data_IF_248812300650
#
_entry.id   IF_248812300650
#
_cell.length_a   1.000
_cell.length_b   1.000
_cell.length_c   1.000
_cell.angle_alpha   90.00
_cell.angle_beta   90.00
_cell.angle_gamma   90.00
#
_symmetry.space_group_name_H-M   'P 1'
#
loop_
_entity.id
_entity.type
_entity.pdbx_description
1 polymer ?
#
# COMPACT_ATOMS: atom_id res chain seq x y z
N UNK A 1 -6.21 -54.79 -5.44
CA UNK A 1 -6.31 -53.47 -5.67
C UNK A 1 -6.68 -52.80 -4.39
N UNK A 2 -6.08 -51.31 -3.98
CA UNK A 2 -6.51 -50.74 -2.75
C UNK A 2 -5.41 -49.34 -3.62
N UNK A 3 -6.61 -48.36 -3.67
CA UNK A 3 -5.44 -47.18 -3.86
C UNK A 3 -4.55 -46.46 -2.78
N UNK A 4 -3.14 -45.84 -3.24
CA UNK A 4 -2.84 -44.78 -2.96
C UNK A 4 -3.53 -43.59 -2.46
N UNK A 5 -3.70 -42.99 -1.64
CA UNK A 5 -4.18 -41.62 -1.16
C UNK A 5 -3.03 -40.46 -1.38
N UNK A 6 -2.79 -40.11 -2.94
CA UNK A 6 -1.66 -38.68 -2.94
C UNK A 6 -2.76 -37.66 -2.15
N UNK A 7 -2.19 -36.99 -0.99
CA UNK A 7 -2.27 -35.74 -0.68
C UNK A 7 -1.35 -34.74 -1.59
N UNK A 8 -1.65 -34.38 -2.14
CA UNK A 8 -1.17 -33.01 -3.34
C UNK A 8 -0.83 -31.99 -1.82
N UNK A 9 -0.11 -32.10 -1.61
CA UNK A 9 0.99 -30.22 -0.89
C UNK A 9 1.17 -29.62 -1.57
N UNK A 10 0.15 -28.61 -1.80
CA UNK A 10 0.18 -27.41 -2.42
C UNK A 10 1.68 -27.24 -1.94
N UNK A 11 2.50 -26.80 -2.79
CA UNK A 11 4.11 -26.14 -2.50
C UNK A 11 3.22 -24.70 -2.66
N UNK A 12 3.08 -24.24 -1.57
CA UNK A 12 3.30 -22.82 -1.39
C UNK A 12 4.78 -22.15 -1.68
N UNK A 13 4.39 -21.40 -3.00
CA UNK A 13 5.28 -20.94 -3.46
C UNK A 13 6.23 -19.81 -2.56
N UNK A 14 7.22 -19.98 -2.42
CA UNK A 14 7.94 -19.23 -1.81
C UNK A 14 7.94 -17.69 -1.88
N UNK A 15 7.72 -16.89 -1.01
CA UNK A 15 7.41 -15.66 -1.31
C UNK A 15 8.19 -14.83 -1.77
N UNK A 16 8.17 -14.34 -3.27
CA UNK A 16 9.34 -13.86 -4.04
C UNK A 16 9.14 -12.17 -3.31
N UNK A 17 10.19 -12.00 -2.66
CA UNK A 17 10.24 -10.35 -2.79
C UNK A 17 10.24 -9.95 -3.95
N UNK A 18 9.10 -8.21 -3.62
CA UNK A 18 8.37 -7.96 -4.95
C UNK A 18 9.30 -6.33 -4.78
N UNK A 19 9.62 -5.86 -6.35
CA UNK A 19 10.34 -4.34 -6.31
C UNK A 19 9.01 -3.75 -6.02
N UNK A 20 9.89 -2.20 -4.86
CA UNK A 20 8.49 -1.48 -5.07
C UNK A 20 9.20 -0.40 -5.36
N UNK A 21 8.15 0.74 -5.99
CA UNK A 21 8.64 2.35 -6.23
C UNK A 21 7.81 2.81 -5.00
N UNK A 22 8.13 4.15 -4.70
CA UNK A 22 7.41 4.88 -3.67
C UNK A 22 6.95 6.50 -4.31
N UNK A 23 6.12 6.42 -4.51
CA UNK A 23 5.08 7.76 -4.71
C UNK A 23 4.69 8.93 -3.85
N UNK A 24 4.94 9.77 -3.19
CA UNK A 24 4.65 10.57 -2.73
C UNK A 24 3.49 11.68 -3.07
N UNK A 25 2.22 11.54 -2.17
CA UNK A 25 1.52 12.85 -2.94
C UNK A 25 1.21 14.11 -2.23
N UNK A 26 2.02 13.72 -0.65
CA UNK A 26 1.72 15.16 -0.08
C UNK A 26 2.93 14.75 1.21
N UNK A 27 2.62 15.66 2.43
CA UNK A 27 3.37 15.05 3.64
C UNK A 27 3.23 14.21 4.06
N UNK A 28 3.83 13.52 4.20
CA UNK A 28 3.72 11.83 4.97
C UNK A 28 4.12 12.08 6.45
N UNK A 29 5.28 13.04 6.89
CA UNK A 29 5.81 13.10 8.00
C UNK A 29 6.93 12.06 8.21
N UNK A 30 7.15 11.79 7.61
CA UNK A 30 8.41 10.58 7.51
C UNK A 30 7.86 9.64 7.59
N UNK A 31 6.36 8.74 8.04
CA UNK A 31 5.52 7.66 8.35
C UNK A 31 5.91 6.81 7.31
N UNK A 32 5.49 7.52 5.66
CA UNK A 32 6.26 6.37 4.62
C UNK A 32 7.34 5.36 5.08
N UNK A 33 8.38 6.06 5.53
CA UNK A 33 9.91 5.50 5.55
C UNK A 33 9.90 4.36 6.87
N UNK A 34 9.14 4.88 8.11
CA UNK A 34 8.95 3.32 8.78
C UNK A 34 7.94 2.59 8.42
N UNK A 35 7.15 2.71 7.47
CA UNK A 35 6.34 1.82 6.95
C UNK A 35 7.04 0.76 6.00
N UNK A 36 7.55 1.35 4.88
CA UNK A 36 8.89 0.89 4.46
C UNK A 36 9.89 0.04 4.99
N UNK A 37 10.15 0.36 6.06
CA UNK A 37 11.27 -0.16 7.02
C UNK A 37 10.89 -1.69 7.59
N UNK A 38 9.68 -1.53 8.10
CA UNK A 38 8.77 -2.73 8.43
C UNK A 38 8.53 -3.60 7.50
N UNK A 39 8.71 -3.45 6.11
CA UNK A 39 8.19 -4.34 5.27
C UNK A 39 9.47 -4.76 4.89
N UNK A 40 10.47 -3.97 4.52
CA UNK A 40 12.09 -4.28 4.02
C UNK A 40 12.19 -5.69 5.45
N UNK A 41 12.24 -5.10 6.75
CA UNK A 41 12.78 -6.07 7.73
C UNK A 41 11.92 -7.41 7.35
N UNK A 42 10.77 -7.46 7.66
CA UNK A 42 10.27 -8.97 7.17
C UNK A 42 10.28 -9.39 5.76
N UNK A 43 11.33 -8.92 4.85
CA UNK A 43 11.69 -9.56 3.80
C UNK A 43 10.52 -9.50 2.45
N UNK A 44 9.69 -8.64 2.84
CA UNK A 44 8.43 -8.46 2.08
C UNK A 44 8.65 -7.86 0.89
N UNK A 45 9.55 -6.99 0.58
CA UNK A 45 9.47 -5.79 -0.54
C UNK A 45 11.06 -5.72 -0.50
N UNK A 46 11.57 -5.21 -1.74
CA UNK A 46 13.14 -4.36 -2.39
C UNK A 46 12.34 -3.27 -2.83
N UNK A 47 13.37 -1.71 -2.54
CA UNK A 47 12.94 -0.64 -2.80
C UNK A 47 13.71 -0.52 -4.14
N UNK A 48 12.79 0.12 -5.22
CA UNK A 48 13.60 0.72 -6.08
C UNK A 48 13.45 2.32 -6.65
N UNK A 49 14.26 2.70 -7.09
CA UNK A 49 14.17 4.54 -7.43
C UNK A 49 13.10 4.51 -8.80
N UNK A 50 13.13 3.59 -10.07
CA UNK A 50 12.82 3.68 -10.99
C UNK A 50 11.60 2.82 -11.33
N UNK A 51 10.46 3.47 -11.87
CA UNK A 51 9.06 3.23 -11.78
C UNK A 51 9.28 2.07 -12.90
N UNK A 52 10.14 1.88 -14.23
CA UNK A 52 10.38 0.80 -14.93
C UNK A 52 10.61 -0.67 -14.20
N UNK A 53 11.61 -0.23 -13.67
CA UNK A 53 12.02 -1.59 -12.87
C UNK A 53 11.27 -2.06 -11.11
N UNK A 54 10.34 -1.59 -11.14
CA UNK A 54 9.11 -1.53 -9.82
C UNK A 54 8.23 -2.70 -10.73
N UNK A 55 7.73 -3.84 -9.81
CA UNK A 55 6.96 -5.03 -9.82
C UNK A 55 5.52 -4.69 -9.44
N UNK A 56 5.53 -3.46 -8.50
CA UNK A 56 4.34 -2.72 -8.05
C UNK A 56 4.92 -0.77 -7.44
N UNK A 57 3.47 -0.39 -7.51
CA UNK A 57 3.75 1.05 -7.00
C UNK A 57 3.36 1.20 -5.69
N UNK A 58 3.85 1.58 -4.64
CA UNK A 58 3.03 2.07 -3.82
C UNK A 58 2.83 3.72 -3.57
N UNK A 59 2.02 3.93 -3.52
CA UNK A 59 1.11 5.47 -3.54
C UNK A 59 1.04 5.82 -2.18
N UNK A 60 1.77 6.89 -1.36
CA UNK A 60 1.42 7.41 0.13
C UNK A 60 0.93 8.77 -0.40
N UNK A 61 -0.75 8.89 0.50
CA UNK A 61 -1.37 9.48 -0.55
C UNK A 61 -2.13 10.22 1.62
N UNK A 62 -1.35 10.97 2.26
CA UNK A 62 -2.03 11.36 3.15
C UNK A 62 -3.23 12.59 2.44
N UNK A 63 -4.67 11.85 3.47
CA UNK A 63 -5.48 12.87 3.61
C UNK A 63 -5.30 13.97 4.23
N UNK A 64 -5.00 15.23 3.29
CA UNK A 64 -5.02 16.78 3.70
C UNK A 64 -6.10 17.20 3.88
N UNK A 65 -7.10 17.28 3.07
CA UNK A 65 -8.45 17.64 2.94
C UNK A 65 -9.23 16.91 1.78
N UNK A 66 -10.63 16.21 2.32
CA UNK A 66 -11.72 15.61 1.82
C UNK A 66 -10.89 14.77 0.94
N UNK A 67 -11.00 13.15 1.34
CA UNK A 67 -10.48 11.85 1.08
C UNK A 67 -10.74 11.72 -0.45
N UNK A 68 -11.73 12.42 -1.30
CA UNK A 68 -12.00 11.74 -2.63
C UNK A 68 -11.05 12.93 -3.63
N UNK A 69 -10.60 14.49 -3.48
CA UNK A 69 -9.64 14.86 -4.28
C UNK A 69 -7.98 14.59 -4.12
N UNK A 70 -7.15 14.44 -2.78
CA UNK A 70 -6.49 13.85 -2.67
C UNK A 70 -6.49 11.98 -3.56
N UNK A 71 -6.81 11.63 -3.31
CA UNK A 71 -6.74 10.30 -3.86
C UNK A 71 -7.57 10.15 -5.57
N UNK A 72 -7.75 10.98 -6.13
CA UNK A 72 -7.93 11.41 -7.37
C UNK A 72 -6.63 11.88 -8.34
N UNK A 73 -6.17 13.02 -7.30
CA UNK A 73 -4.62 13.03 -7.29
C UNK A 73 -3.83 12.66 -7.34
N UNK A 74 -3.73 11.44 -6.08
CA UNK A 74 -2.85 9.89 -6.19
C UNK A 74 -2.79 9.64 -7.27
N UNK A 75 -4.36 9.19 -7.94
CA UNK A 75 -4.77 8.08 -9.04
C UNK A 75 -4.03 8.60 -10.00
N UNK A 76 -3.95 9.82 -10.82
CA UNK A 76 -3.44 10.58 -12.09
C UNK A 76 -1.68 10.05 -12.02
N UNK A 77 -0.99 9.91 -10.82
CA UNK A 77 0.50 9.80 -10.71
C UNK A 77 0.75 8.28 -10.60
N UNK A 78 -0.21 7.23 -11.52
CA UNK A 78 -0.08 5.78 -11.58
C UNK A 78 -0.32 5.86 -12.87
N UNK A 79 0.45 4.99 -13.60
CA UNK A 79 0.95 4.88 -15.18
C UNK A 79 -0.43 3.46 -15.28
N UNK A 80 -1.11 3.45 -16.48
CA UNK A 80 -2.32 2.81 -16.69
C UNK A 80 -1.72 0.91 -16.97
N UNK A 81 -0.27 0.83 -17.29
CA UNK A 81 0.13 -0.03 -17.39
C UNK A 81 0.88 -1.15 -15.60
N UNK A 82 0.76 -0.01 -15.03
CA UNK A 82 1.66 -0.54 -13.62
C UNK A 82 0.45 -1.32 -12.63
N UNK A 83 0.58 -2.09 -11.68
CA UNK A 83 -0.29 -2.32 -10.85
C UNK A 83 0.51 -1.32 -9.68
N UNK A 84 -0.78 -1.24 -8.38
CA UNK A 84 -0.38 -0.51 -7.78
C UNK A 84 -1.10 -0.47 -6.63
N UNK A 85 -0.82 -0.23 -5.36
CA UNK A 85 -1.11 0.42 -3.87
C UNK A 85 -0.97 1.52 -3.22
N UNK A 86 -2.72 2.12 -2.94
CA UNK A 86 -2.58 3.43 -3.20
C UNK A 86 -3.09 3.00 -1.25
N UNK A 87 -1.88 3.67 -0.40
CA UNK A 87 -1.80 3.21 1.16
C UNK A 87 -2.11 5.13 1.30
N UNK A 88 -3.69 5.20 2.07
CA UNK A 88 -4.62 6.20 2.08
C UNK A 88 -4.15 6.52 3.81
N UNK A 89 -2.85 7.36 4.06
CA UNK A 89 -3.23 7.42 5.11
C UNK A 89 -3.42 8.74 6.53
N UNK A 90 -4.48 7.97 6.99
CA UNK A 90 -5.55 8.60 7.24
C UNK A 90 -4.89 9.35 8.88
N UNK A 91 -5.04 10.67 8.89
CA UNK A 91 -4.67 11.68 10.43
C UNK A 91 -5.78 11.66 11.46
N UNK A 92 -5.93 11.41 12.10
CA UNK A 92 -6.80 11.11 13.07
C UNK A 92 -6.44 11.41 14.63
N UNK A 93 -7.19 12.42 16.01
CA UNK A 93 -6.61 12.78 16.97
C UNK A 93 -7.30 12.18 17.86
N UNK A 94 -8.60 11.47 17.07
CA UNK A 94 -9.35 10.77 17.96
C UNK A 94 -8.92 9.08 18.36
N UNK A 95 -8.66 8.24 18.62
CA UNK A 95 -8.48 7.00 18.75
C UNK A 95 -10.00 6.06 18.31
N UNK A 96 -10.84 6.15 18.46
CA UNK A 96 -12.04 5.60 17.98
C UNK A 96 -12.49 5.95 16.57
N UNK A 97 -11.77 6.50 15.95
CA UNK A 97 -12.24 7.33 14.72
C UNK A 97 -12.15 5.85 13.81
N UNK A 98 -13.44 5.91 13.17
CA UNK A 98 -14.02 4.89 12.07
C UNK A 98 -13.33 5.02 11.03
N UNK A 99 -12.61 4.69 10.32
CA UNK A 99 -11.57 5.21 8.92
C UNK A 99 -12.85 4.64 8.11
N UNK A 100 -13.28 5.82 6.92
CA UNK A 100 -13.98 5.77 5.93
C UNK A 100 -13.42 4.15 5.12
N UNK A 101 -14.18 3.72 4.28
CA UNK A 101 -13.36 2.59 3.49
C UNK A 101 -12.76 3.10 2.32
N UNK A 102 -11.92 3.74 1.98
CA UNK A 102 -10.99 4.47 1.02
C UNK A 102 -11.22 3.29 -0.85
N UNK A 103 -11.69 2.15 -0.58
CA UNK A 103 -11.72 1.29 -1.98
C UNK A 103 -12.83 1.74 -2.60
N UNK A 104 -13.64 2.71 -1.65
CA UNK A 104 -14.91 3.09 -2.31
C UNK A 104 -14.84 3.82 -3.55
N UNK A 105 -13.74 4.92 -3.54
CA UNK A 105 -13.56 5.88 -4.53
C UNK A 105 -11.94 5.82 -5.28
N UNK A 106 -11.77 4.42 -5.20
CA UNK A 106 -11.52 3.68 -6.65
C UNK A 106 -11.47 2.96 -7.68
N UNK A 107 -11.63 3.36 -8.39
CA UNK A 107 -12.69 2.33 -9.45
C UNK A 107 -11.52 1.36 -10.82
N UNK A 108 -10.32 1.67 -10.38
CA UNK A 108 -9.33 1.03 -10.87
C UNK A 108 -8.76 -0.75 -10.77
N UNK A 109 -9.06 -1.20 -11.43
CA UNK A 109 -9.02 -2.50 -11.02
C UNK A 109 -7.27 -2.65 -10.44
N UNK A 110 -6.66 -2.36 -11.07
CA UNK A 110 -5.17 -2.41 -10.96
C UNK A 110 -4.49 -1.65 -9.90
N UNK A 111 -5.58 -1.08 -9.15
CA UNK A 111 -5.11 -0.24 -7.75
C UNK A 111 -5.80 -0.99 -6.57
N UNK A 112 -4.68 -1.32 -5.76
CA UNK A 112 -5.33 -2.21 -4.78
C UNK A 112 -5.31 -0.85 -3.45
N UNK A 113 -6.21 -0.94 -2.38
CA UNK A 113 -6.13 0.90 -1.74
C UNK A 113 -5.38 -0.25 -0.18
N UNK A 114 -5.20 0.43 0.74
CA UNK A 114 -4.54 0.29 2.18
C UNK A 114 -4.85 1.44 3.04
N UNK A 115 -5.88 1.50 3.90
CA UNK A 115 -6.19 2.34 4.88
C UNK A 115 -4.67 2.41 6.14
N UNK A 116 -4.24 2.84 6.13
CA UNK A 116 -3.32 3.56 7.25
C UNK A 116 -3.67 4.81 8.33
N UNK A 117 -3.80 4.33 9.33
CA UNK A 117 -3.93 5.16 10.24
C UNK A 117 -2.66 5.49 11.34
N UNK A 118 -2.93 6.77 11.32
CA UNK A 118 -1.99 7.49 12.10
C UNK A 118 -2.19 8.67 13.19
N UNK A 119 -1.75 8.29 14.53
CA UNK A 119 -2.11 9.18 15.73
C UNK A 119 -0.59 10.12 15.52
N UNK A 120 -1.03 11.46 15.98
CA UNK A 120 -0.22 12.48 16.55
C UNK A 120 0.01 11.70 17.96
N UNK A 121 0.88 11.50 18.76
CA UNK A 121 0.95 11.07 20.06
C UNK A 121 1.24 12.43 20.93
N UNK A 122 2.27 13.42 19.64
CA UNK A 122 2.93 14.73 20.86
C UNK A 122 2.37 15.95 19.79
N UNK A 123 0.85 16.74 19.97
CA UNK A 123 1.22 17.93 19.54
C UNK A 123 2.03 19.21 20.15
N UNK A 124 2.69 19.61 19.66
CA UNK A 124 3.37 20.87 20.43
C UNK A 124 2.96 22.22 19.25
#
# INVERSE_FOLDING_TARGET
>A
MQLARSSAKRRLKEPKMKRVCTVLTGNTLNLHKEFLKCLRERGQLTEVQNVEECDVILVFCPISFWAENDINAALQKIPDDKAAILAVMHHTFDPNYTVPESSRHVTRSDVATVDLLFHETRGY
#
